data_IF_113573951680
#
_entry.id   IF_113573951680
#
_cell.length_a   1.000
_cell.length_b   1.000
_cell.length_c   1.000
_cell.angle_alpha   90.00
_cell.angle_beta   90.00
_cell.angle_gamma   90.00
#
_symmetry.space_group_name_H-M   'P 1'
#
loop_
_entity.id
_entity.type
_entity.pdbx_description
1 polymer ?
#
# COMPACT_ATOMS: atom_id res chain seq x y z
N UNK A 1 16.08 57.66 57.31
CA UNK A 1 16.77 58.56 55.99
C UNK A 1 16.77 58.03 54.51
N UNK A 2 16.36 57.92 53.70
CA UNK A 2 15.87 58.42 52.63
C UNK A 2 14.57 57.58 52.28
N UNK A 3 13.98 58.32 51.05
CA UNK A 3 13.49 58.39 50.45
C UNK A 3 13.69 58.18 48.98
N UNK A 4 13.29 57.61 47.91
CA UNK A 4 13.48 57.48 46.49
C UNK A 4 13.04 56.81 46.05
N UNK A 5 11.34 56.81 45.42
CA UNK A 5 10.77 56.61 44.21
C UNK A 5 10.72 55.56 42.88
N UNK A 6 10.00 54.71 42.79
CA UNK A 6 8.89 54.25 41.78
C UNK A 6 10.27 54.03 40.47
N UNK A 7 9.89 53.01 39.77
CA UNK A 7 9.16 52.27 38.61
C UNK A 7 9.09 51.10 38.30
N UNK A 8 7.88 50.60 37.68
CA UNK A 8 7.37 49.91 36.93
C UNK A 8 8.19 47.92 36.76
N UNK A 9 7.09 47.25 37.11
CA UNK A 9 6.81 45.67 37.03
C UNK A 9 6.79 45.97 35.11
N UNK A 10 6.69 44.95 34.23
CA UNK A 10 6.39 43.34 34.21
C UNK A 10 7.60 42.37 34.14
N UNK A 11 7.05 41.23 34.31
CA UNK A 11 7.34 40.37 34.26
C UNK A 11 6.70 39.74 33.26
N UNK A 12 6.52 38.59 32.03
CA UNK A 12 7.51 37.16 32.72
C UNK A 12 8.37 36.75 31.19
N UNK A 13 9.11 35.86 31.87
CA UNK A 13 10.20 35.60 30.86
C UNK A 13 9.74 34.39 30.22
N UNK A 14 9.92 33.82 28.88
CA UNK A 14 10.09 32.68 28.86
C UNK A 14 10.20 32.09 27.24
N UNK A 15 11.90 32.18 27.03
CA UNK A 15 12.30 31.57 25.77
C UNK A 15 13.67 30.86 25.89
N UNK A 16 12.67 29.80 25.81
CA UNK A 16 13.68 28.90 25.00
C UNK A 16 14.14 27.70 26.02
N UNK A 17 13.65 26.71 25.96
CA UNK A 17 14.70 24.94 25.86
C UNK A 17 13.53 24.26 24.58
N UNK A 18 14.29 23.26 23.80
CA UNK A 18 13.19 22.45 23.26
C UNK A 18 13.76 20.75 23.59
N UNK A 19 12.46 20.19 23.82
CA UNK A 19 12.64 18.93 23.73
C UNK A 19 11.79 18.23 22.72
N UNK A 20 12.01 17.00 21.75
CA UNK A 20 10.57 16.01 21.43
C UNK A 20 11.19 15.75 20.14
N UNK A 21 11.98 14.64 20.24
CA UNK A 21 12.70 13.72 19.47
C UNK A 21 12.07 12.05 19.69
N UNK A 22 11.00 12.14 19.03
CA UNK A 22 10.69 10.67 18.81
C UNK A 22 8.68 10.39 19.06
N UNK A 23 8.13 9.60 18.06
CA UNK A 23 7.12 8.94 18.56
C UNK A 23 6.37 8.57 17.24
N UNK A 24 6.66 7.69 16.40
CA UNK A 24 5.12 7.05 15.55
C UNK A 24 4.09 6.82 15.30
N UNK A 25 3.89 6.62 14.01
CA UNK A 25 2.70 6.82 13.73
C UNK A 25 1.58 7.61 13.50
N UNK A 26 2.00 8.92 12.74
CA UNK A 26 0.54 9.09 11.97
C UNK A 26 0.55 8.82 10.51
N UNK A 27 -0.67 7.69 10.75
CA UNK A 27 -1.85 7.69 9.82
C UNK A 27 -1.64 8.67 8.68
N UNK A 28 -1.70 8.85 6.99
CA UNK A 28 -2.22 10.59 6.79
C UNK A 28 -3.31 10.29 6.81
N UNK A 29 -4.13 11.35 7.82
CA UNK A 29 -5.13 11.69 7.76
C UNK A 29 -5.97 11.99 6.41
N UNK A 30 -6.67 11.81 5.76
CA UNK A 30 -6.89 12.20 4.34
C UNK A 30 -7.42 13.31 4.50
N UNK A 31 -6.63 14.12 4.10
CA UNK A 31 -6.91 15.47 4.19
C UNK A 31 -7.59 15.89 3.22
N UNK A 32 -9.04 16.64 3.10
CA UNK A 32 -9.59 16.91 2.20
C UNK A 32 -8.80 17.49 1.19
N UNK A 33 -8.72 17.02 -0.43
CA UNK A 33 -7.99 17.99 -1.07
C UNK A 33 -8.57 19.14 -1.10
N UNK A 34 -7.27 20.40 -0.73
CA UNK A 34 -7.27 21.84 -0.30
C UNK A 34 -7.73 22.37 -1.90
N UNK A 35 -9.37 22.66 -2.05
CA UNK A 35 -9.69 22.83 -2.90
C UNK A 35 -8.53 24.31 -3.82
N UNK A 36 -7.63 23.81 -4.79
CA UNK A 36 -7.13 24.72 -5.64
C UNK A 36 -5.64 24.26 -5.53
N UNK A 37 -5.39 22.79 -5.02
CA UNK A 37 -3.75 21.99 -6.25
C UNK A 37 -4.30 21.54 -7.23
N UNK A 38 -3.62 21.93 -8.30
CA UNK A 38 -3.42 21.94 -9.43
C UNK A 38 -3.85 20.01 -9.74
N UNK A 39 -4.30 19.24 -10.57
CA UNK A 39 -4.49 18.42 -10.92
C UNK A 39 -2.98 17.66 -11.47
N UNK A 40 -2.52 16.83 -10.56
CA UNK A 40 -1.43 16.32 -11.06
C UNK A 40 -1.42 14.96 -12.28
N UNK A 41 -1.11 15.68 -13.37
CA UNK A 41 -0.95 14.62 -14.13
C UNK A 41 0.14 13.97 -14.07
N UNK A 42 -0.41 11.98 -14.46
CA UNK A 42 0.55 11.45 -14.34
C UNK A 42 1.31 11.53 -15.85
N UNK A 43 2.33 10.19 -15.02
CA UNK A 43 3.61 10.31 -16.76
C UNK A 43 3.08 9.85 -17.27
N UNK A 44 4.20 9.21 -18.59
CA UNK A 44 3.98 8.15 -19.52
C UNK A 44 4.08 7.01 -19.12
N UNK A 45 5.08 7.03 -18.24
CA UNK A 45 5.38 5.27 -17.70
C UNK A 45 4.41 5.02 -16.81
N UNK A 46 3.39 5.90 -15.81
CA UNK A 46 2.21 5.45 -14.93
C UNK A 46 1.32 5.24 -15.67
N UNK A 47 1.02 6.46 -16.45
CA UNK A 47 -0.23 5.74 -17.95
C UNK A 47 -0.31 4.70 -18.03
N UNK A 48 1.11 4.35 -19.16
CA UNK A 48 1.16 3.06 -19.86
C UNK A 48 1.36 1.73 -19.09
N UNK A 49 1.40 2.16 -17.77
CA UNK A 49 1.76 0.57 -16.38
C UNK A 49 0.19 0.96 -16.01
N UNK A 50 -0.94 2.07 -15.85
CA UNK A 50 -2.26 1.63 -15.41
C UNK A 50 -2.88 0.57 -16.67
N UNK A 51 -2.49 1.35 -18.48
CA UNK A 51 -3.71 0.80 -19.38
C UNK A 51 -3.13 -0.57 -19.50
N UNK A 52 -2.01 -1.01 -18.93
CA UNK A 52 -1.33 -2.29 -18.86
C UNK A 52 -2.37 -3.14 -17.84
N UNK A 53 -2.19 -2.52 -16.56
CA UNK A 53 -3.05 -3.37 -15.66
C UNK A 53 -4.49 -3.79 -15.87
N UNK A 54 -4.75 -2.53 -16.34
CA UNK A 54 -6.46 -2.18 -16.68
C UNK A 54 -6.66 -3.49 -17.64
N UNK A 55 -5.88 -3.51 -18.66
CA UNK A 55 -6.17 -4.28 -19.84
C UNK A 55 -6.14 -5.80 -19.64
N UNK A 56 -5.45 -6.18 -18.39
CA UNK A 56 -4.78 -7.32 -17.93
C UNK A 56 -5.79 -8.04 -16.94
N UNK A 57 -6.98 -7.46 -16.94
CA UNK A 57 -7.88 -7.93 -15.73
C UNK A 57 -7.97 -9.58 -15.86
N UNK A 58 -9.16 -10.16 -14.66
CA UNK A 58 -8.64 -11.09 -14.41
C UNK A 58 -9.33 -11.87 -16.03
N UNK A 59 -9.44 -13.62 -15.97
CA UNK A 59 -9.90 -14.53 -17.12
C UNK A 59 -11.29 -14.19 -17.57
N UNK A 60 -11.84 -14.36 -18.42
CA UNK A 60 -13.34 -13.66 -18.72
C UNK A 60 -14.11 -15.44 -18.29
N UNK A 61 -15.23 -14.20 -17.55
CA UNK A 61 -16.24 -15.24 -16.81
C UNK A 61 -16.57 -16.12 -17.90
N UNK A 62 -16.80 -16.42 -19.23
CA UNK A 62 -17.03 -17.24 -20.09
C UNK A 62 -15.78 -18.51 -20.01
N UNK A 63 -14.53 -17.78 -19.64
CA UNK A 63 -13.30 -18.84 -19.44
C UNK A 63 -13.40 -19.78 -18.31
N UNK A 64 -13.89 -19.38 -17.28
CA UNK A 64 -14.24 -20.09 -16.09
C UNK A 64 -14.82 -20.46 -16.05
N UNK A 65 -16.12 -20.24 -16.27
CA UNK A 65 -17.47 -21.14 -16.41
C UNK A 65 -17.18 -22.64 -17.46
N UNK A 66 -16.41 -22.36 -18.20
CA UNK A 66 -16.17 -23.27 -19.46
C UNK A 66 -14.55 -24.59 -18.80
N UNK A 67 -14.09 -24.31 -17.52
CA UNK A 67 -12.74 -24.89 -17.37
C UNK A 67 -13.37 -25.86 -16.04
N UNK A 68 -13.03 -27.02 -16.04
CA UNK A 68 -12.82 -28.09 -15.34
C UNK A 68 -12.25 -28.01 -13.97
N UNK A 69 -11.21 -27.41 -13.81
CA UNK A 69 -10.63 -27.20 -12.87
C UNK A 69 -9.95 -25.57 -12.46
N UNK A 70 -9.88 -24.45 -12.07
CA UNK A 70 -9.24 -23.45 -11.66
C UNK A 70 -8.18 -23.30 -10.55
N UNK A 71 -7.17 -23.51 -11.08
CA UNK A 71 -6.04 -22.89 -9.50
C UNK A 71 -5.78 -21.92 -9.81
N UNK A 72 -6.07 -21.00 -8.44
CA UNK A 72 -5.86 -19.37 -8.31
C UNK A 72 -4.39 -19.33 -6.87
N UNK A 73 -3.13 -19.71 -7.12
CA UNK A 73 -2.16 -19.72 -6.03
C UNK A 73 -2.46 -18.39 -5.36
N UNK A 74 -1.84 -18.08 -3.91
CA UNK A 74 -2.09 -16.74 -3.37
C UNK A 74 0.02 -16.24 -3.63
N UNK A 75 -0.47 -14.98 -4.82
CA UNK A 75 0.81 -14.15 -4.48
C UNK A 75 0.75 -13.32 -3.70
N UNK A 76 0.06 -13.18 -2.85
CA UNK A 76 0.11 -11.71 -1.47
C UNK A 76 1.77 -11.95 -1.10
N UNK A 77 2.36 -10.52 -1.51
CA UNK A 77 3.63 -10.30 -0.84
C UNK A 77 4.71 -10.46 -1.68
N UNK A 78 3.75 -11.46 -3.12
CA UNK A 78 5.24 -11.01 -4.57
C UNK A 78 4.49 -10.03 -5.80
N UNK A 79 5.48 -9.10 -5.76
CA UNK A 79 5.63 -8.14 -6.65
C UNK A 79 5.92 -8.12 -8.20
N UNK A 80 5.17 -7.54 -8.78
CA UNK A 80 4.77 -7.55 -10.32
C UNK A 80 5.63 -7.64 -10.95
N UNK A 81 6.80 -7.00 -10.76
CA UNK A 81 8.05 -7.03 -11.44
C UNK A 81 9.23 -7.06 -10.19
N UNK A 82 9.11 -7.89 -9.07
CA UNK A 82 10.31 -8.23 -8.29
C UNK A 82 10.28 -10.01 -8.84
N UNK A 83 11.06 -9.60 -9.84
CA UNK A 83 11.69 -10.89 -10.50
C UNK A 83 12.48 -11.90 -9.44
N UNK A 84 12.88 -11.17 -8.41
CA UNK A 84 13.95 -11.98 -7.25
C UNK A 84 13.16 -12.71 -6.40
N UNK A 85 11.23 -12.38 -6.52
CA UNK A 85 10.26 -13.43 -5.94
C UNK A 85 9.92 -14.35 -6.75
N UNK A 86 10.42 -14.33 -7.76
CA UNK A 86 9.96 -15.74 -8.62
C UNK A 86 10.01 -17.03 -7.77
N UNK A 87 10.79 -16.81 -7.56
CA UNK A 87 11.03 -18.59 -6.06
C UNK A 87 9.93 -18.72 -5.42
N UNK A 88 9.22 -17.74 -4.78
CA UNK A 88 8.33 -17.14 -4.13
C UNK A 88 6.87 -18.11 -4.73
N UNK A 89 6.56 -17.11 -5.67
CA UNK A 89 5.46 -17.25 -6.76
C UNK A 89 5.20 -19.10 -7.03
N UNK A 90 6.26 -19.55 -7.44
CA UNK A 90 6.44 -20.99 -7.83
C UNK A 90 6.33 -21.21 -6.47
N UNK A 91 6.62 -20.87 -5.20
CA UNK A 91 6.34 -22.52 -3.91
C UNK A 91 4.31 -21.82 -3.98
N UNK A 92 4.67 -21.16 -4.25
CA UNK A 92 2.75 -20.55 -4.09
C UNK A 92 2.18 -21.50 -4.84
N UNK A 93 2.53 -21.80 -6.24
CA UNK A 93 2.25 -22.35 -7.46
C UNK A 93 1.87 -23.85 -6.90
N UNK A 94 2.53 -24.28 -6.12
CA UNK A 94 3.30 -25.65 -5.95
C UNK A 94 2.33 -25.80 -4.90
N UNK A 95 2.02 -25.58 -3.89
CA UNK A 95 1.30 -25.36 -2.56
C UNK A 95 -0.09 -25.50 -3.30
N UNK A 96 -0.59 -24.70 -4.28
CA UNK A 96 -2.19 -24.56 -4.50
C UNK A 96 -2.14 -25.75 -5.34
N UNK A 97 -1.29 -26.08 -6.43
CA UNK A 97 -1.32 -27.46 -7.03
C UNK A 97 -1.79 -28.85 -6.07
N UNK A 98 -0.53 -29.15 -5.18
CA UNK A 98 -0.71 -29.99 -4.15
C UNK A 98 -2.38 -29.93 -3.54
N UNK A 99 -3.13 -29.10 -3.22
CA UNK A 99 -4.25 -28.88 -2.50
C UNK A 99 -5.36 -28.90 -3.55
N UNK A 100 -5.05 -28.64 -4.89
CA UNK A 100 -6.20 -28.99 -6.32
C UNK A 100 -5.79 -30.26 -6.50
N UNK A 101 -4.49 -31.28 -6.30
CA UNK A 101 -4.19 -32.22 -6.78
C UNK A 101 -5.59 -33.70 -7.19
N UNK A 102 -6.27 -33.58 -5.38
CA UNK A 102 -7.46 -34.77 -5.25
C UNK A 102 -8.52 -34.34 -6.00
N UNK A 103 -8.58 -33.30 -6.40
CA UNK A 103 -9.90 -32.97 -7.16
C UNK A 103 -9.32 -32.43 -8.80
N UNK A 104 -8.00 -32.60 -9.09
CA UNK A 104 -7.68 -32.96 -10.49
C UNK A 104 -8.36 -34.58 -10.92
N UNK A 105 -7.18 -35.60 -9.88
CA UNK A 105 -7.09 -36.87 -10.13
C UNK A 105 -8.77 -37.73 -10.05
N UNK A 106 -9.58 -36.72 -9.64
CA UNK A 106 -10.97 -37.00 -9.77
C UNK A 106 -11.64 -36.86 -10.75
N UNK A 107 -11.47 -35.61 -11.46
CA UNK A 107 -11.73 -35.75 -13.18
C UNK A 107 -10.86 -36.51 -13.89
N UNK A 108 -9.82 -36.67 -13.60
CA UNK A 108 -9.14 -38.02 -14.84
C UNK A 108 -9.75 -39.35 -14.82
N UNK A 109 -10.70 -39.47 -13.61
CA UNK A 109 -11.45 -40.73 -13.71
C UNK A 109 -12.60 -40.83 -13.82
N UNK A 110 -13.04 -39.79 -14.52
CA UNK A 110 -14.56 -39.66 -15.06
C UNK A 110 -14.51 -39.91 -17.22
#
# INVERSE_FOLDING_TARGET
>A
MNLGTSRAQPHPSDAGAPPGRGGFGERPSAAAPAAGDPPRVPGIAETLMRTMMMGSGPPAATTLAAADAVIRPSTRGVGLLEFHQIGQAREASRVATRQALPRILALLQR
#
